data_IF_205508656666
#
_entry.id   IF_205508656666
#
_cell.length_a   1.000
_cell.length_b   1.000
_cell.length_c   1.000
_cell.angle_alpha   90.00
_cell.angle_beta   90.00
_cell.angle_gamma   90.00
#
_symmetry.space_group_name_H-M   'P 1'
#
loop_
_entity.id
_entity.type
_entity.pdbx_description
1 polymer ?
#
# COMPACT_ATOMS: atom_id res chain seq x y z
N UNK A 1 -11.77 -20.08 -39.45
CA UNK A 1 -10.70 -20.26 -38.59
C UNK A 1 -11.07 -20.99 -37.56
N UNK A 2 -10.68 -22.40 -36.89
CA UNK A 2 -10.93 -22.54 -35.77
C UNK A 2 -10.25 -21.75 -34.57
N UNK A 3 -10.68 -21.68 -33.11
CA UNK A 3 -10.00 -21.05 -32.54
C UNK A 3 -8.68 -22.45 -31.73
N UNK A 4 -7.74 -21.74 -32.18
CA UNK A 4 -6.47 -22.62 -32.04
C UNK A 4 -6.38 -22.83 -30.26
N UNK A 5 -6.59 -23.88 -29.69
CA UNK A 5 -6.68 -23.84 -28.51
C UNK A 5 -5.16 -23.58 -27.98
N UNK A 6 -5.26 -22.15 -27.21
CA UNK A 6 -3.73 -21.77 -26.94
C UNK A 6 -3.24 -22.48 -26.47
N UNK A 7 -3.93 -23.21 -25.93
CA UNK A 7 -2.73 -24.67 -24.87
C UNK A 7 -1.89 -25.46 -25.32
N UNK A 8 -2.80 -26.08 -26.61
CA UNK A 8 -2.32 -26.88 -27.32
C UNK A 8 -1.07 -26.41 -27.99
N UNK A 9 -1.02 -25.07 -28.59
CA UNK A 9 0.02 -24.19 -29.37
C UNK A 9 0.93 -24.21 -28.32
N UNK A 10 0.82 -23.66 -27.30
CA UNK A 10 2.27 -23.73 -26.20
C UNK A 10 2.75 -24.92 -26.41
N UNK A 11 2.04 -26.10 -25.85
CA UNK A 11 3.22 -27.30 -25.59
C UNK A 11 3.03 -28.06 -26.95
N UNK A 12 2.81 -27.81 -28.03
CA UNK A 12 3.53 -28.24 -29.54
C UNK A 12 5.00 -27.34 -29.56
N UNK A 13 4.76 -25.77 -29.04
CA UNK A 13 6.04 -25.12 -29.20
C UNK A 13 6.88 -25.60 -28.12
N UNK A 14 6.67 -25.90 -26.69
CA UNK A 14 7.33 -26.68 -25.59
C UNK A 14 8.81 -28.29 -26.02
N UNK A 15 7.31 -28.69 -26.90
CA UNK A 15 8.15 -30.19 -27.67
C UNK A 15 9.32 -30.01 -28.45
N UNK A 16 8.75 -29.02 -29.51
CA UNK A 16 9.86 -28.88 -30.26
C UNK A 16 11.57 -27.61 -29.90
N UNK A 17 11.52 -27.02 -28.44
CA UNK A 17 12.57 -26.27 -28.46
C UNK A 17 13.66 -27.39 -27.74
N UNK A 18 14.80 -27.11 -28.47
CA UNK A 18 16.20 -27.43 -27.72
C UNK A 18 16.14 -27.22 -26.35
N UNK A 19 17.42 -28.08 -26.05
CA UNK A 19 17.45 -28.38 -24.11
C UNK A 19 17.66 -26.85 -23.54
N UNK A 20 18.48 -26.29 -24.06
CA UNK A 20 19.37 -25.13 -24.04
C UNK A 20 18.14 -24.07 -23.78
N UNK A 21 17.18 -23.58 -24.17
CA UNK A 21 16.46 -23.20 -23.93
C UNK A 21 14.94 -23.55 -23.45
N UNK A 22 14.68 -24.44 -22.79
CA UNK A 22 13.84 -25.15 -22.23
C UNK A 22 13.48 -25.05 -20.69
N UNK A 23 15.18 -24.71 -20.58
CA UNK A 23 15.29 -24.25 -19.08
C UNK A 23 14.75 -22.34 -18.69
N UNK A 24 15.29 -21.92 -19.82
CA UNK A 24 14.87 -20.46 -19.40
C UNK A 24 12.81 -20.23 -19.93
N UNK A 25 12.57 -21.18 -20.47
CA UNK A 25 11.26 -21.01 -20.78
C UNK A 25 10.13 -22.03 -19.54
N UNK A 26 11.27 -23.08 -18.92
CA UNK A 26 10.46 -23.25 -17.28
C UNK A 26 10.77 -22.38 -16.33
N UNK A 27 11.81 -21.82 -16.15
CA UNK A 27 11.74 -20.11 -15.21
C UNK A 27 11.24 -19.27 -15.68
N UNK A 28 10.79 -19.27 -16.62
CA UNK A 28 9.27 -18.14 -17.25
C UNK A 28 8.19 -18.41 -16.91
N UNK A 29 7.80 -19.86 -16.93
CA UNK A 29 6.59 -20.58 -16.80
C UNK A 29 6.91 -20.67 -15.14
N UNK A 30 7.80 -20.70 -14.25
CA UNK A 30 7.53 -20.69 -12.75
C UNK A 30 7.57 -19.00 -12.53
N UNK A 31 8.07 -18.46 -12.85
CA UNK A 31 7.63 -16.96 -12.39
C UNK A 31 6.20 -16.81 -12.63
N UNK A 32 5.39 -17.05 -14.19
CA UNK A 32 4.42 -16.88 -14.66
C UNK A 32 3.07 -17.44 -13.52
N UNK A 33 3.66 -18.83 -12.65
CA UNK A 33 2.59 -20.02 -12.14
C UNK A 33 3.14 -19.94 -10.64
N UNK A 34 3.76 -19.10 -9.90
CA UNK A 34 4.11 -18.47 -8.81
C UNK A 34 2.73 -18.05 -8.49
N UNK A 35 2.05 -17.74 -7.46
CA UNK A 35 0.66 -17.36 -7.35
C UNK A 35 1.52 -15.82 -6.84
N UNK A 36 1.03 -14.93 -8.38
CA UNK A 36 1.36 -13.45 -8.37
C UNK A 36 -0.45 -13.37 -7.39
N UNK A 37 -0.20 -13.15 -6.46
CA UNK A 37 -1.24 -13.05 -5.53
C UNK A 37 -1.51 -11.13 -5.59
N UNK A 38 -1.11 -10.78 -7.95
CA UNK A 38 -1.72 -9.41 -7.95
C UNK A 38 -2.87 -9.65 -8.67
N UNK A 39 -3.86 -10.96 -9.08
CA UNK A 39 -4.59 -10.81 -10.23
C UNK A 39 -6.12 -11.27 -9.00
N UNK A 40 -6.27 -10.54 -8.00
CA UNK A 40 -7.46 -10.60 -7.48
C UNK A 40 -7.54 -8.92 -6.99
N UNK A 41 -7.19 -8.21 -7.79
CA UNK A 41 -7.95 -6.55 -6.96
C UNK A 41 -9.40 -6.70 -6.96
N UNK A 42 -9.50 -7.17 -5.55
CA UNK A 42 -10.60 -7.24 -5.24
C UNK A 42 -11.07 -5.58 -4.54
N UNK A 43 -11.99 -5.22 -5.11
CA UNK A 43 -12.73 -3.67 -4.25
C UNK A 43 -12.34 -3.65 -2.96
N UNK A 44 -11.95 -4.74 -1.99
CA UNK A 44 -11.69 -4.18 -0.79
C UNK A 44 -10.42 -4.01 -0.75
N UNK A 45 -9.58 -5.16 -1.45
CA UNK A 45 -8.04 -4.42 -1.22
C UNK A 45 -7.59 -2.72 -1.89
N UNK A 46 -8.52 -2.12 -2.70
CA UNK A 46 -7.88 -0.76 -3.76
C UNK A 46 -8.66 0.16 -2.14
N UNK A 47 -9.83 -0.27 -1.51
CA UNK A 47 -10.38 0.74 -0.36
C UNK A 47 -9.57 0.74 0.72
N UNK A 48 -8.98 -0.72 0.79
CA UNK A 48 -7.93 -0.72 1.96
C UNK A 48 -6.82 0.25 1.59
N UNK A 49 -6.00 0.33 0.27
CA UNK A 49 -5.01 0.81 0.05
C UNK A 49 -5.80 2.43 0.07
N UNK A 50 -6.51 3.03 0.01
CA UNK A 50 -7.50 4.02 -0.04
C UNK A 50 -7.22 4.48 1.47
N UNK A 51 -7.51 4.04 2.53
CA UNK A 51 -7.61 4.05 3.78
C UNK A 51 -6.44 4.36 4.00
N UNK A 52 -5.39 3.52 4.31
CA UNK A 52 -3.53 3.35 4.28
C UNK A 52 -3.20 4.31 3.74
N UNK A 53 -3.14 5.08 2.59
CA UNK A 53 -2.76 6.31 2.16
C UNK A 53 -3.40 7.05 1.99
N UNK A 54 -4.47 7.48 2.84
CA UNK A 54 -5.27 8.65 3.04
C UNK A 54 -4.37 9.50 4.32
N UNK A 55 -4.30 11.05 3.91
CA UNK A 55 -3.54 12.11 4.83
C UNK A 55 -4.39 13.13 4.95
N UNK A 56 -4.13 14.25 5.14
CA UNK A 56 -4.30 15.23 6.00
C UNK A 56 -4.75 16.43 4.57
N UNK A 57 -5.85 17.14 3.97
CA UNK A 57 -5.73 17.94 3.28
C UNK A 57 -4.09 19.26 3.56
N UNK A 58 -3.28 19.67 2.54
CA UNK A 58 -2.36 20.32 2.75
C UNK A 58 -2.66 21.74 3.31
N UNK A 59 -3.73 22.18 3.82
CA UNK A 59 -4.16 23.09 4.10
C UNK A 59 -4.16 23.05 5.90
N UNK A 60 -5.10 21.65 6.25
CA UNK A 60 -5.46 21.17 7.20
C UNK A 60 -3.76 20.96 7.90
N UNK A 61 -3.10 20.41 7.16
CA UNK A 61 -1.85 19.45 7.83
C UNK A 61 -0.89 20.99 8.03
N UNK A 62 -0.85 21.78 7.29
CA UNK A 62 -0.42 23.47 7.79
C UNK A 62 -0.63 23.56 8.77
N UNK A 63 -2.24 24.34 8.96
CA UNK A 63 -3.10 24.77 10.32
C UNK A 63 -2.52 23.78 11.46
N UNK A 64 -2.65 22.74 11.83
CA UNK A 64 -2.45 21.58 12.26
C UNK A 64 -0.64 22.24 13.24
N UNK A 65 0.20 22.17 12.12
CA UNK A 65 1.49 22.47 12.57
C UNK A 65 1.79 23.61 13.06
N UNK A 66 1.14 24.62 12.66
CA UNK A 66 0.91 26.21 13.11
C UNK A 66 0.55 26.13 14.42
N UNK A 67 -0.58 25.53 15.17
CA UNK A 67 -1.20 25.62 16.24
C UNK A 67 -0.27 24.51 17.13
N UNK A 68 0.64 23.57 16.50
CA UNK A 68 1.00 22.73 17.64
C UNK A 68 2.57 23.83 17.96
N UNK A 69 3.06 24.22 16.56
CA UNK A 69 3.77 25.34 17.07
C UNK A 69 3.68 26.67 18.12
N UNK A 70 2.67 27.17 18.44
CA UNK A 70 1.78 28.30 18.95
C UNK A 70 1.77 27.32 20.18
N UNK A 71 1.57 26.16 20.57
CA UNK A 71 0.75 25.61 21.70
C UNK A 71 2.50 25.23 22.24
N UNK A 72 3.53 25.10 21.55
CA UNK A 72 4.85 25.01 22.25
C UNK A 72 5.54 26.27 23.15
N UNK A 73 5.12 27.45 22.63
CA UNK A 73 5.08 28.78 23.05
C UNK A 73 4.16 29.54 24.29
N UNK A 74 2.88 28.68 24.30
CA UNK A 74 2.32 28.81 25.18
C UNK A 74 1.37 30.18 24.61
N UNK A 75 0.95 30.37 23.46
CA UNK A 75 0.60 31.46 22.51
C UNK A 75 -0.60 31.01 21.75
N UNK A 76 -1.51 29.84 21.99
CA UNK A 76 -2.94 29.74 21.96
C UNK A 76 -3.90 30.17 22.68
N UNK A 77 -4.86 30.79 21.90
CA UNK A 77 -6.26 30.61 22.38
C UNK A 77 -7.28 29.71 22.72
N UNK A 78 -7.82 30.01 23.86
CA UNK A 78 -8.65 28.68 24.23
C UNK A 78 -9.53 27.82 22.85
N UNK A 79 -9.87 28.73 22.49
CA UNK A 79 -10.64 28.47 20.88
C UNK A 79 -9.84 27.70 19.90
N UNK A 80 -8.51 28.14 19.65
CA UNK A 80 -7.76 27.29 19.04
C UNK A 80 -7.06 26.55 19.71
N UNK A 81 -6.96 25.83 21.30
CA UNK A 81 -6.33 24.85 21.73
C UNK A 81 -7.79 23.82 21.23
N UNK A 82 -8.67 24.01 21.33
CA UNK A 82 -10.06 23.26 21.01
C UNK A 82 -9.89 23.10 19.54
N UNK A 83 -9.69 23.82 18.54
CA UNK A 83 -8.83 23.52 17.27
C UNK A 83 -8.10 22.10 17.05
N UNK A 84 -6.73 22.33 18.17
CA UNK A 84 -5.60 21.74 18.33
C UNK A 84 -6.18 20.33 18.66
N UNK A 85 -7.01 20.46 19.64
CA UNK A 85 -7.30 18.75 20.20
C UNK A 85 -8.49 18.21 19.08
N UNK A 86 -9.42 18.74 18.43
CA UNK A 86 -9.90 18.30 17.59
C UNK A 86 -9.24 17.37 16.29
N UNK A 87 -8.15 18.52 15.58
CA UNK A 87 -7.11 18.11 14.94
C UNK A 87 -6.28 16.67 15.53
N UNK A 88 -6.10 16.59 16.92
CA UNK A 88 -5.64 15.48 17.24
C UNK A 88 -5.81 14.56 17.44
N UNK A 89 -7.19 14.38 17.28
CA UNK A 89 -8.43 13.50 17.65
C UNK A 89 -8.60 12.87 16.31
N UNK A 90 -8.46 13.62 15.18
CA UNK A 90 -8.79 13.34 13.77
C UNK A 90 -7.54 12.28 13.09
N UNK A 91 -6.36 12.93 13.58
CA UNK A 91 -5.20 12.28 13.48
C UNK A 91 -4.96 10.97 14.17
N UNK A 92 -5.37 10.54 15.35
CA UNK A 92 -5.43 9.43 16.19
C UNK A 92 -6.02 8.55 15.30
N UNK A 93 -7.39 9.19 14.93
CA UNK A 93 -8.68 8.12 14.49
C UNK A 93 -7.34 7.77 12.70
N UNK A 94 -7.32 8.76 12.17
CA UNK A 94 -6.33 8.11 10.90
C UNK A 94 -5.55 7.23 11.23
N UNK A 95 -4.75 7.32 12.20
CA UNK A 95 -4.02 6.15 12.85
C UNK A 95 -4.19 4.88 12.87
N UNK A 96 -5.41 4.66 13.55
CA UNK A 96 -6.34 3.33 14.07
C UNK A 96 -6.77 2.88 12.46
N UNK A 97 -7.20 3.80 11.88
CA UNK A 97 -7.94 3.56 10.88
C UNK A 97 -6.91 2.82 9.54
N UNK A 98 -5.73 3.24 9.81
CA UNK A 98 -4.49 2.96 8.78
C UNK A 98 -4.13 1.60 9.25
N UNK A 99 -4.07 1.46 10.51
CA UNK A 99 -3.65 0.10 11.16
C UNK A 99 -4.41 -0.88 11.05
N UNK A 100 -6.02 -1.05 11.13
CA UNK A 100 -6.58 -1.48 10.69
C UNK A 100 -6.53 -1.88 9.60
N UNK A 101 -7.00 -1.08 8.56
CA UNK A 101 -6.30 -1.20 7.00
C UNK A 101 -5.41 -2.28 6.79
N UNK A 102 -4.26 -1.78 7.24
CA UNK A 102 -3.01 -2.62 6.84
C UNK A 102 -3.34 -4.04 7.14
N UNK A 103 -3.55 -4.23 8.54
CA UNK A 103 -3.85 -5.95 8.94
C UNK A 103 -4.69 -6.29 8.05
N UNK A 104 -5.54 -6.10 7.98
CA UNK A 104 -6.55 -6.62 7.13
C UNK A 104 -5.93 -6.83 5.80
N UNK A 105 -5.23 -6.10 4.56
CA UNK A 105 -4.67 -5.71 3.57
C UNK A 105 -3.65 -6.63 3.63
N UNK A 106 -2.20 -6.95 5.28
CA UNK A 106 -1.58 -7.83 5.66
C UNK A 106 -2.25 -9.43 4.72
N UNK A 107 -3.20 -9.93 5.82
CA UNK A 107 -4.77 -11.01 5.68
C UNK A 107 -4.27 -11.51 4.08
N UNK A 108 -5.36 -10.70 3.74
CA UNK A 108 -5.42 -10.96 2.11
C UNK A 108 -4.47 -11.21 1.17
N UNK A 109 -3.13 -10.10 1.30
CA UNK A 109 -1.97 -10.97 0.77
C UNK A 109 -1.11 -11.84 1.07
N UNK A 110 -1.77 -12.30 2.80
CA UNK A 110 -0.84 -13.22 3.33
C UNK A 110 0.81 -12.93 3.35
N UNK A 111 0.79 -11.94 3.35
CA UNK A 111 2.78 -11.08 3.91
C UNK A 111 2.42 -10.39 5.64
N UNK A 112 3.46 -10.60 6.11
CA UNK A 112 3.66 -9.97 7.24
C UNK A 112 3.37 -8.43 7.02
N UNK A 113 2.81 -7.93 8.17
CA UNK A 113 2.39 -6.60 8.22
C UNK A 113 4.01 -5.46 8.07
N UNK A 114 4.84 -5.90 8.81
CA UNK A 114 6.06 -4.90 8.43
C UNK A 114 6.48 -4.44 6.99
N UNK A 115 6.62 -6.17 6.69
CA UNK A 115 6.92 -5.68 5.03
C UNK A 115 5.56 -4.96 4.28
N UNK A 116 4.71 -5.24 4.25
CA UNK A 116 3.43 -4.81 4.14
C UNK A 116 3.42 -3.10 4.02
N UNK A 117 3.94 -2.78 5.39
CA UNK A 117 4.10 -1.26 5.45
C UNK A 117 4.74 -0.58 5.19
N UNK A 118 6.55 -1.52 4.79
CA UNK A 118 7.61 -0.62 4.17
C UNK A 118 7.51 -0.64 2.81
N UNK A 119 6.33 -1.80 2.11
CA UNK A 119 5.76 -1.32 0.50
C UNK A 119 5.27 -0.83 0.00
N UNK A 120 3.67 -0.36 1.23
CA UNK A 120 3.10 0.74 0.92
C UNK A 120 3.40 2.19 2.01
N UNK A 121 3.74 2.30 2.08
CA UNK A 121 5.05 3.55 3.19
C UNK A 121 5.58 4.03 1.86
N UNK A 122 4.68 5.17 1.79
CA UNK A 122 5.72 6.67 0.80
C UNK A 122 6.96 7.07 1.38
N UNK A 123 8.17 6.32 0.76
CA UNK A 123 9.36 6.69 1.49
C UNK A 123 9.20 7.52 2.39
N UNK A 124 9.44 7.53 3.96
CA UNK A 124 9.43 8.01 5.32
C UNK A 124 10.64 9.25 4.81
N UNK A 125 10.58 10.48 4.54
CA UNK A 125 11.28 11.76 5.16
C UNK A 125 11.27 11.27 6.25
N UNK A 126 12.76 11.38 6.82
CA UNK A 126 12.96 11.53 7.55
C UNK A 126 12.86 13.04 8.81
N UNK A 127 11.65 12.31 9.99
CA UNK A 127 11.32 12.97 10.78
C UNK A 127 12.48 13.93 11.23
N UNK A 128 12.95 14.86 10.59
CA UNK A 128 13.86 15.83 11.41
C UNK A 128 13.24 17.02 12.41
N UNK A 129 13.84 16.11 13.23
CA UNK A 129 13.70 16.82 15.11
C UNK A 129 15.09 17.63 14.70
N UNK A 130 15.18 18.73 15.12
CA UNK A 130 16.11 19.74 15.09
C UNK A 130 15.66 21.11 15.76
#
# INVERSE_FOLDING_TARGET
>A
MPPVNIRQRAISLIEQLPQSKLAAVVQLLEVLTEPTSQSVANGDETHLLEIIQRRLPKAEQARLNELRDRCEWGELTEAEHQELICYEDLVEQHRVERLEALIELAKLRNVDLVTLNQQVSPQSHPFNAA
#
